data_IF_357995057045
#
_entry.id   IF_357995057045
#
_cell.length_a   1.000
_cell.length_b   1.000
_cell.length_c   1.000
_cell.angle_alpha   90.00
_cell.angle_beta   90.00
_cell.angle_gamma   90.00
#
_symmetry.space_group_name_H-M   'P 1'
#
loop_
_entity.id
_entity.type
_entity.pdbx_description
1 polymer ?
#
# COMPACT_ATOMS: atom_id res chain seq x y z
N UNK A 1 3.57 -24.78 -3.99
CA UNK A 1 4.44 -24.97 -3.46
C UNK A 1 4.97 -24.40 -1.97
N UNK A 2 5.23 -25.10 -0.59
CA UNK A 2 5.73 -24.47 0.07
C UNK A 2 6.99 -24.16 0.08
N UNK A 3 7.90 -24.67 -0.89
CA UNK A 3 8.97 -24.94 -1.06
C UNK A 3 10.09 -23.14 -1.41
N UNK A 4 8.87 -22.55 -1.86
CA UNK A 4 8.90 -20.72 -2.73
C UNK A 4 8.69 -19.76 -1.17
N UNK A 5 10.23 -19.06 -1.28
CA UNK A 5 9.71 -18.07 -0.47
C UNK A 5 8.98 -16.66 -0.88
N UNK A 6 9.73 -16.49 -1.96
CA UNK A 6 9.70 -15.30 -2.83
C UNK A 6 9.34 -15.60 -4.34
N UNK A 7 8.52 -14.95 -5.12
CA UNK A 7 8.61 -14.85 -6.22
C UNK A 7 9.40 -13.10 -6.49
N UNK A 8 9.94 -13.11 -7.65
CA UNK A 8 10.64 -12.09 -8.86
C UNK A 8 10.52 -12.22 -9.94
N UNK A 9 9.88 -11.06 -10.13
CA UNK A 9 9.32 -10.78 -11.77
C UNK A 9 10.32 -9.95 -12.48
N UNK A 10 10.59 -9.89 -13.81
CA UNK A 10 11.42 -8.96 -14.68
C UNK A 10 10.41 -8.71 -15.66
N UNK A 11 10.23 -7.08 -16.33
CA UNK A 11 10.28 -6.67 -17.62
C UNK A 11 10.34 -5.59 -17.78
N UNK A 12 9.93 -4.66 -19.29
CA UNK A 12 10.43 -4.00 -19.87
C UNK A 12 9.75 -2.37 -19.15
N UNK A 13 8.51 -2.77 -19.18
CA UNK A 13 7.63 -1.84 -18.81
C UNK A 13 7.04 -1.43 -17.47
N UNK A 14 6.60 -0.13 -17.19
CA UNK A 14 6.51 0.20 -16.12
C UNK A 14 4.85 -0.23 -15.62
N UNK A 15 4.25 -0.10 -14.47
CA UNK A 15 2.92 -0.06 -13.73
C UNK A 15 2.68 1.39 -14.03
N UNK A 16 3.65 2.25 -12.85
CA UNK A 16 3.38 3.55 -12.52
C UNK A 16 5.14 4.23 -12.93
N UNK A 17 5.25 5.21 -13.03
CA UNK A 17 6.45 5.94 -13.74
C UNK A 17 6.20 7.54 -13.55
N UNK A 18 6.67 7.84 -12.21
CA UNK A 18 6.44 9.20 -12.20
C UNK A 18 7.79 10.05 -12.82
N UNK A 19 8.80 9.42 -13.26
CA UNK A 19 9.69 10.53 -14.52
C UNK A 19 9.27 10.40 -15.81
N UNK A 20 8.53 9.14 -16.12
CA UNK A 20 8.26 9.54 -17.72
C UNK A 20 6.59 8.59 -17.61
N UNK A 21 5.65 9.37 -17.33
CA UNK A 21 4.60 8.51 -17.60
C UNK A 21 4.16 8.14 -18.85
N UNK A 22 4.56 8.61 -19.51
CA UNK A 22 4.04 7.87 -21.28
C UNK A 22 4.89 6.58 -21.14
N UNK A 23 5.98 6.26 -20.37
CA UNK A 23 6.81 4.77 -20.55
C UNK A 23 5.74 3.70 -19.99
N UNK A 24 4.74 4.76 -18.83
CA UNK A 24 3.80 2.75 -18.46
C UNK A 24 3.19 2.14 -19.26
N UNK A 25 3.06 1.10 -19.18
CA UNK A 25 2.32 0.07 -19.94
C UNK A 25 0.88 -0.78 -19.42
N UNK A 26 -0.26 -0.61 -19.86
CA UNK A 26 -1.46 -1.35 -19.38
C UNK A 26 -1.13 -2.97 -19.12
N UNK A 27 0.02 -3.55 -20.02
CA UNK A 27 0.37 -5.24 -19.69
C UNK A 27 0.96 -5.26 -18.27
N UNK A 28 1.74 -4.48 -17.84
CA UNK A 28 2.98 -4.13 -16.85
C UNK A 28 1.48 -3.90 -15.68
N UNK A 29 0.30 -3.08 -15.82
CA UNK A 29 -0.52 -2.92 -14.26
C UNK A 29 -1.00 -4.58 -14.08
N UNK A 30 -1.32 -5.06 -15.23
CA UNK A 30 -2.27 -6.13 -15.52
C UNK A 30 -1.37 -7.46 -15.13
N UNK A 31 0.20 -7.30 -14.91
CA UNK A 31 1.46 -8.64 -14.53
C UNK A 31 0.77 -7.72 -12.48
N UNK A 32 0.88 -6.62 -12.31
CA UNK A 32 0.80 -6.44 -11.07
C UNK A 32 -0.64 -6.95 -10.49
N UNK A 33 -1.25 -6.64 -11.01
CA UNK A 33 -2.81 -7.20 -10.58
C UNK A 33 -2.47 -8.53 -10.54
N UNK A 34 -1.79 -9.19 -11.46
CA UNK A 34 -1.73 -11.31 -11.16
C UNK A 34 -0.35 -11.36 -10.06
N UNK A 35 0.10 -10.54 -10.11
CA UNK A 35 1.07 -10.83 -8.46
C UNK A 35 0.65 -10.79 -7.30
N UNK A 36 -0.13 -9.62 -7.24
CA UNK A 36 -0.99 -9.13 -5.90
C UNK A 36 -1.89 -10.50 -5.91
N UNK A 37 -2.32 -11.00 -6.65
CA UNK A 37 -3.43 -11.79 -6.62
C UNK A 37 -2.67 -13.33 -5.65
N UNK A 38 -1.60 -13.45 -6.19
CA UNK A 38 -1.01 -14.58 -5.99
C UNK A 38 0.02 -14.33 -4.63
N UNK A 39 0.09 -12.95 -3.99
CA UNK A 39 0.51 -12.49 -3.07
C UNK A 39 -0.33 -12.72 -1.73
N UNK A 40 -1.87 -12.55 -2.10
CA UNK A 40 -2.33 -12.14 -1.33
C UNK A 40 -3.04 -14.17 -1.04
N UNK A 41 -3.72 -14.32 -1.56
CA UNK A 41 -3.80 -16.06 -1.56
C UNK A 41 -2.79 -16.94 -1.53
N UNK A 42 -1.66 -16.81 -1.80
CA UNK A 42 -0.32 -17.07 -1.53
C UNK A 42 0.46 -16.74 0.39
N UNK A 43 -0.41 -15.82 0.75
CA UNK A 43 0.87 -15.07 1.78
C UNK A 43 2.12 -14.68 1.28
N UNK A 44 2.72 -15.07 0.08
CA UNK A 44 3.77 -14.66 -0.05
C UNK A 44 4.39 -13.31 -0.67
N UNK A 45 5.52 -13.04 0.12
CA UNK A 45 5.72 -11.53 -0.72
C UNK A 45 6.56 -11.94 -2.34
N UNK A 46 6.58 -10.60 -3.00
CA UNK A 46 6.56 -10.51 -4.02
C UNK A 46 7.55 -9.09 -4.62
N UNK A 47 8.63 -9.25 -5.59
CA UNK A 47 9.35 -8.37 -6.15
C UNK A 47 9.38 -8.15 -7.58
N UNK A 48 8.71 -7.18 -8.26
CA UNK A 48 8.92 -6.83 -9.71
C UNK A 48 9.56 -5.55 -10.00
N UNK A 49 10.53 -6.02 -10.70
CA UNK A 49 11.71 -5.31 -11.44
C UNK A 49 11.23 -5.11 -13.17
N UNK A 50 11.05 -3.38 -13.08
CA UNK A 50 10.93 -2.91 -14.78
C UNK A 50 12.41 -1.73 -15.24
N UNK A 51 12.01 -1.65 -16.19
CA UNK A 51 12.67 -0.58 -16.23
C UNK A 51 11.98 0.71 -17.50
N UNK A 52 12.92 0.78 -18.83
CA UNK A 52 11.73 1.60 -19.83
C UNK A 52 12.37 3.15 -19.82
N UNK A 53 11.80 3.48 -18.55
CA UNK A 53 12.13 4.95 -17.73
C UNK A 53 13.24 4.83 -17.54
N UNK A 54 13.99 5.74 -17.67
CA UNK A 54 15.86 5.59 -17.33
C UNK A 54 16.12 6.38 -16.27
N UNK A 55 15.58 5.75 -14.87
CA UNK A 55 15.87 6.35 -13.44
C UNK A 55 15.61 4.85 -12.27
N UNK A 56 15.04 5.53 -11.69
CA UNK A 56 14.68 4.85 -9.98
C UNK A 56 13.48 5.20 -9.44
N UNK A 57 12.74 3.99 -9.55
CA UNK A 57 11.64 4.56 -8.62
C UNK A 57 11.28 3.09 -7.68
N UNK A 58 10.83 3.11 -6.69
CA UNK A 58 10.17 1.97 -5.49
C UNK A 58 8.78 2.84 -5.32
N UNK A 59 8.40 1.47 -5.61
CA UNK A 59 6.59 1.35 -4.88
C UNK A 59 6.23 0.27 -4.25
N UNK A 60 4.99 0.01 -4.28
CA UNK A 60 4.42 -0.89 -4.37
C UNK A 60 2.65 -0.90 -3.83
N UNK A 61 2.26 -2.54 -3.87
CA UNK A 61 1.04 -2.93 -3.53
C UNK A 61 0.43 -2.10 -2.47
N UNK A 62 -0.31 -1.03 -1.79
CA UNK A 62 -0.85 -1.07 -0.86
C UNK A 62 -0.94 -2.36 -0.36
N UNK A 63 -1.93 -3.25 -0.18
CA UNK A 63 -2.69 -4.33 0.39
C UNK A 63 -1.96 -5.43 0.57
N UNK A 64 -0.98 -6.07 -0.31
CA UNK A 64 0.04 -6.92 -0.25
C UNK A 64 1.35 -6.16 -0.38
N UNK A 65 1.99 -7.70 0.27
CA UNK A 65 3.71 -7.28 0.47
C UNK A 65 4.14 -7.43 -0.81
N UNK A 66 3.85 -6.77 -2.01
CA UNK A 66 4.19 -6.56 -3.51
C UNK A 66 5.32 -5.62 -3.82
N UNK A 67 6.54 -5.29 -3.90
CA UNK A 67 7.00 -4.41 -4.50
C UNK A 67 7.35 -4.10 -6.12
N UNK A 68 7.76 -2.54 -6.37
CA UNK A 68 7.10 -2.07 -7.89
C UNK A 68 8.59 -1.86 -7.83
N UNK A 69 9.44 -1.95 -8.48
CA UNK A 69 11.08 -1.49 -8.49
C UNK A 69 11.14 -0.99 -10.25
N UNK A 70 11.57 0.54 -10.81
CA UNK A 70 12.00 0.66 -11.64
C UNK A 70 14.14 0.54 -11.37
N UNK A 71 14.39 0.07 -12.27
CA UNK A 71 16.05 -0.68 -11.85
C UNK A 71 17.01 -0.03 -13.47
N UNK A 72 16.27 0.52 -14.38
CA UNK A 72 17.13 1.52 -15.37
C UNK A 72 17.23 2.57 -15.28
N UNK A 73 18.54 2.67 -14.74
CA UNK A 73 19.48 4.20 -14.15
C UNK A 73 20.93 3.16 -14.11
N UNK A 74 21.14 2.31 -14.84
CA UNK A 74 22.69 1.50 -14.61
C UNK A 74 23.33 2.16 -16.05
N UNK A 75 22.64 3.02 -17.18
CA UNK A 75 22.90 3.13 -18.39
C UNK A 75 22.02 4.41 -19.24
N UNK A 76 22.28 4.68 -20.61
CA UNK A 76 21.01 5.46 -21.26
C UNK A 76 21.55 6.81 -20.83
N UNK A 77 20.32 7.76 -21.31
CA UNK A 77 19.93 8.98 -21.19
C UNK A 77 18.78 9.01 -20.29
N UNK A 78 19.38 9.41 -18.96
CA UNK A 78 18.32 9.48 -17.64
C UNK A 78 16.86 10.18 -18.01
N UNK A 79 15.67 9.90 -17.63
CA UNK A 79 14.61 10.88 -17.86
C UNK A 79 14.95 11.37 -16.56
N UNK A 80 14.55 12.40 -16.60
CA UNK A 80 15.21 14.00 -16.05
C UNK A 80 13.32 14.56 -15.02
N UNK A 81 13.94 14.70 -14.10
CA UNK A 81 12.96 15.99 -13.59
C UNK A 81 12.81 17.44 -13.86
N UNK A 82 11.77 17.60 -14.30
CA UNK A 82 11.63 18.90 -15.47
C UNK A 82 11.51 18.64 -16.69
N UNK A 83 11.53 16.92 -17.34
CA UNK A 83 12.40 16.76 -18.84
C UNK A 83 10.25 16.48 -19.39
N UNK A 84 9.40 16.63 -18.48
CA UNK A 84 8.18 16.42 -19.22
C UNK A 84 7.33 16.96 -18.21
N UNK A 85 5.91 17.20 -18.96
CA UNK A 85 5.27 18.22 -18.00
C UNK A 85 4.38 17.41 -17.61
N UNK A 86 4.14 16.34 -18.11
CA UNK A 86 3.50 15.16 -17.39
C UNK A 86 3.28 14.11 -16.23
N UNK A 87 4.75 14.35 -15.78
CA UNK A 87 5.30 13.87 -14.32
C UNK A 87 4.80 14.49 -13.57
N UNK A 88 4.22 13.43 -12.39
CA UNK A 88 3.59 13.67 -11.18
C UNK A 88 3.48 12.55 -10.15
N UNK A 89 3.30 13.09 -8.60
CA UNK A 89 3.50 12.48 -7.89
C UNK A 89 2.46 11.15 -6.94
N UNK A 90 3.04 10.04 -7.42
CA UNK A 90 1.66 8.56 -7.14
C UNK A 90 2.33 8.47 -5.94
N UNK A 91 0.52 8.23 -5.25
CA UNK A 91 0.59 8.07 -4.03
C UNK A 91 1.22 6.57 -3.39
N UNK A 92 1.40 5.92 -4.44
CA UNK A 92 1.64 4.53 -3.87
C UNK A 92 3.36 4.17 -4.35
N UNK A 93 4.17 5.29 -4.94
CA UNK A 93 5.65 5.18 -4.74
C UNK A 93 6.19 6.11 -3.96
N UNK A 94 7.08 5.32 -3.48
CA UNK A 94 7.78 6.39 -2.45
C UNK A 94 8.96 6.85 -2.44
N UNK A 95 9.92 6.45 -3.41
CA UNK A 95 10.87 6.43 -3.95
C UNK A 95 11.51 7.00 -5.36
N UNK A 96 12.03 7.80 -6.12
CA UNK A 96 11.97 8.39 -7.03
C UNK A 96 13.45 8.81 -7.49
N UNK A 97 14.32 8.55 -8.21
CA UNK A 97 15.51 9.35 -8.31
C UNK A 97 16.19 9.50 -9.83
N UNK A 98 16.33 10.62 -10.14
CA UNK A 98 17.02 10.72 -11.76
C UNK A 98 18.12 10.42 -11.97
N UNK A 99 18.78 10.03 -10.96
CA UNK A 99 20.72 9.45 -11.36
C UNK A 99 20.94 7.92 -11.84
N UNK A 100 21.66 8.32 -12.11
CA UNK A 100 22.52 6.37 -11.99
C UNK A 100 23.07 6.00 -11.20
N UNK A 101 22.54 4.43 -11.31
CA UNK A 101 22.73 3.55 -10.47
C UNK A 101 22.47 1.83 -10.85
N UNK A 102 22.22 1.55 -9.53
CA UNK A 102 22.31 0.06 -9.31
C UNK A 102 21.01 -0.61 -8.72
N UNK A 103 20.86 -1.84 -8.94
CA UNK A 103 20.13 -2.20 -7.39
C UNK A 103 20.89 -3.61 -6.97
N UNK A 104 21.14 -3.66 -6.38
CA UNK A 104 21.41 -5.61 -5.60
C UNK A 104 20.30 -6.15 -4.46
N UNK A 105 20.01 -7.16 -4.85
CA UNK A 105 19.33 -8.14 -4.19
C UNK A 105 20.04 -9.28 -3.54
N UNK A 106 20.07 -8.87 -2.23
CA UNK A 106 20.08 -10.01 -1.02
C UNK A 106 19.58 -10.61 -0.69
N UNK A 107 19.64 -12.18 -1.01
CA UNK A 107 18.30 -13.24 -0.67
C UNK A 107 18.95 -14.07 0.47
N UNK A 108 18.21 -13.79 1.44
CA UNK A 108 18.48 -15.41 2.36
C UNK A 108 17.64 -16.32 2.75
N UNK A 109 17.92 -17.30 2.42
CA UNK A 109 16.66 -18.54 2.52
C UNK A 109 17.12 -19.32 3.72
N UNK A 110 16.32 -20.19 4.59
CA UNK A 110 16.11 -21.51 5.26
C UNK A 110 15.30 -20.77 6.27
N UNK A 111 15.25 -20.69 7.67
CA UNK A 111 13.70 -20.90 8.49
C UNK A 111 13.20 -19.55 8.65
N UNK A 112 14.15 -18.57 8.76
CA UNK A 112 13.90 -16.81 8.36
C UNK A 112 14.17 -16.27 7.05
N UNK A 113 13.30 -16.42 6.16
CA UNK A 113 13.74 -16.27 4.58
C UNK A 113 13.37 -14.57 4.86
N UNK A 114 14.31 -13.83 3.87
CA UNK A 114 14.52 -12.68 3.52
C UNK A 114 14.87 -12.14 2.11
N UNK A 115 14.73 -10.97 1.56
CA UNK A 115 15.50 -10.07 0.92
C UNK A 115 15.96 -8.99 1.00
N UNK A 116 17.17 -8.26 0.93
CA UNK A 116 16.99 -6.62 0.97
C UNK A 116 17.16 -5.87 -0.06
N UNK A 117 16.31 -5.10 -0.48
CA UNK A 117 17.03 -4.41 -1.86
C UNK A 117 17.85 -3.31 -1.29
N UNK A 118 19.06 -2.74 -1.98
CA UNK A 118 19.92 -1.63 -1.90
C UNK A 118 19.75 -1.54 -3.11
N UNK A 119 19.40 0.25 -3.34
CA UNK A 119 20.23 1.11 -4.47
C UNK A 119 21.04 1.72 -4.18
N UNK A 120 22.08 1.13 -5.21
CA UNK A 120 23.45 2.32 -5.29
C UNK A 120 23.53 3.32 -6.32
N UNK A 121 23.43 4.56 -5.88
CA UNK A 121 23.77 5.95 -6.52
C UNK A 121 25.13 6.11 -6.76
N UNK A 122 25.09 6.55 -8.03
CA UNK A 122 26.34 7.38 -8.73
C UNK A 122 26.40 8.61 -9.43
N UNK A 123 25.03 9.28 -8.86
CA UNK A 123 24.73 10.83 -9.62
C UNK A 123 24.51 10.74 -11.15
N UNK A 124 25.00 11.88 -11.29
CA UNK A 124 24.07 12.34 -12.52
C UNK A 124 25.12 12.35 -13.84
N UNK A 125 24.72 12.55 -15.33
CA UNK A 125 25.79 12.50 -16.08
C UNK A 125 27.18 14.06 -15.95
N UNK A 126 26.53 14.81 -15.31
CA UNK A 126 27.17 16.49 -14.86
C UNK A 126 27.47 16.32 -13.69
N UNK A 127 26.88 15.67 -12.80
CA UNK A 127 27.14 15.65 -11.10
C UNK A 127 27.31 14.30 -10.63
N UNK A 128 28.28 13.63 -11.06
CA UNK A 128 28.91 11.85 -10.97
C UNK A 128 29.15 11.88 -9.46
N UNK A 129 28.65 10.82 -8.83
CA UNK A 129 28.98 11.02 -7.11
C UNK A 129 29.74 9.39 -7.19
N UNK A 130 30.62 9.41 -6.18
CA UNK A 130 30.73 8.08 -5.65
C UNK A 130 30.12 6.88 -5.62
N UNK A 131 29.57 5.56 -5.31
CA UNK A 131 28.83 4.64 -5.22
C UNK A 131 28.05 5.05 -3.77
N UNK A 132 27.26 5.44 -3.43
CA UNK A 132 26.40 6.01 -2.44
C UNK A 132 25.27 4.87 -2.53
N UNK A 133 24.94 4.56 -1.12
CA UNK A 133 23.97 3.73 -0.50
C UNK A 133 22.56 4.70 -0.80
N UNK A 134 21.51 4.92 -1.66
CA UNK A 134 20.09 5.52 -1.53
C UNK A 134 18.82 5.44 -1.35
N UNK A 135 18.37 3.69 -1.34
CA UNK A 135 17.24 3.48 -0.84
C UNK A 135 17.28 2.08 -0.49
N UNK A 136 17.07 1.26 0.76
CA UNK A 136 17.04 0.21 1.29
C UNK A 136 15.74 -0.21 2.19
N UNK A 137 15.10 -1.57 1.76
CA UNK A 137 14.30 -1.94 1.62
C UNK A 137 14.53 -3.54 2.19
N UNK A 138 13.97 -4.29 3.13
CA UNK A 138 13.91 -5.66 3.71
C UNK A 138 12.53 -6.01 3.76
N UNK A 139 12.17 -7.44 3.40
CA UNK A 139 11.34 -7.90 3.20
C UNK A 139 11.15 -9.47 3.37
N UNK A 140 10.54 -9.78 5.02
CA UNK A 140 10.51 -11.04 5.36
C UNK A 140 9.13 -12.11 4.76
N UNK A 141 9.86 -13.09 4.53
CA UNK A 141 8.41 -14.17 4.37
C UNK A 141 7.72 -14.19 5.60
N UNK A 142 8.10 -14.36 7.05
CA UNK A 142 7.71 -14.18 8.06
C UNK A 142 7.65 -13.29 8.80
N UNK A 143 6.88 -12.03 9.00
CA UNK A 143 7.07 -10.80 9.09
C UNK A 143 6.13 -10.42 10.38
N UNK A 144 6.10 -9.95 11.74
CA UNK A 144 5.30 -9.82 12.68
C UNK A 144 4.61 -8.81 12.40
N UNK A 145 3.51 -8.66 12.02
CA UNK A 145 2.43 -7.56 11.60
C UNK A 145 2.53 -6.46 12.90
N UNK A 146 2.35 -5.82 12.75
CA UNK A 146 2.28 -4.56 14.11
C UNK A 146 1.11 -4.37 14.60
N UNK A 147 0.68 -4.28 15.45
CA UNK A 147 -0.27 -3.98 16.65
C UNK A 147 -1.49 -2.85 16.18
N UNK A 148 -2.60 -3.72 16.26
CA UNK A 148 -3.96 -2.68 15.25
C UNK A 148 -4.52 -1.50 16.53
N UNK A 149 -4.08 -0.68 15.73
CA UNK A 149 -3.95 0.84 16.27
C UNK A 149 -5.29 0.86 16.80
N UNK A 150 -5.04 1.91 18.14
CA UNK A 150 -6.49 2.28 18.97
C UNK A 150 -6.98 3.95 18.11
N UNK A 151 -8.11 3.79 18.58
CA UNK A 151 -8.72 4.57 17.52
C UNK A 151 -8.70 5.99 18.45
N UNK A 152 -8.48 7.11 18.32
CA UNK A 152 -8.13 8.58 19.40
C UNK A 152 -9.19 8.93 19.18
N UNK A 153 -9.27 10.12 18.05
CA UNK A 153 -10.31 11.02 17.66
C UNK A 153 -10.73 10.87 16.02
N UNK A 154 -11.62 11.21 15.41
CA UNK A 154 -12.75 12.50 16.36
C UNK A 154 -13.89 10.89 16.88
N UNK A 155 -14.43 11.29 18.03
CA UNK A 155 -15.34 10.30 19.06
C UNK A 155 -16.47 10.68 19.56
N UNK A 156 -18.00 10.42 19.57
CA UNK A 156 -18.96 11.12 20.31
C UNK A 156 -19.56 12.02 19.01
N UNK A 157 -19.70 12.87 20.07
CA UNK A 157 -20.14 14.60 18.90
C UNK A 157 -19.16 15.30 18.92
N UNK A 158 -18.55 16.02 17.55
CA UNK A 158 -17.86 16.29 17.23
C UNK A 158 -17.91 18.33 16.73
N UNK A 159 -17.32 19.17 16.98
CA UNK A 159 -17.29 20.27 16.54
C UNK A 159 -16.98 20.62 14.93
N UNK A 160 -17.40 21.42 13.78
CA UNK A 160 -17.38 21.47 12.16
C UNK A 160 -15.72 21.62 12.34
N UNK A 161 -14.58 21.88 13.07
CA UNK A 161 -13.38 22.22 12.97
C UNK A 161 -12.62 21.01 13.61
N UNK A 162 -13.16 20.26 14.10
CA UNK A 162 -12.26 18.66 14.59
C UNK A 162 -12.22 17.82 13.45
N UNK A 163 -11.21 18.18 12.83
CA UNK A 163 -11.32 17.14 10.91
C UNK A 163 -10.29 16.66 10.85
N UNK A 164 -9.80 15.86 12.13
CA UNK A 164 -8.72 14.86 11.94
C UNK A 164 -8.64 13.35 12.46
N UNK A 165 -8.48 12.72 11.74
CA UNK A 165 -8.21 11.05 12.51
C UNK A 165 -6.96 11.11 13.08
N UNK A 166 -7.00 10.41 14.01
CA UNK A 166 -6.03 10.50 15.35
C UNK A 166 -5.94 8.88 15.73
N UNK A 167 -4.70 8.20 15.18
CA UNK A 167 -4.98 6.72 15.82
C UNK A 167 -3.76 6.70 17.33
N UNK A 168 -3.73 5.79 18.48
CA UNK A 168 -2.89 6.10 18.96
C UNK A 168 -1.14 5.29 18.74
N UNK A 169 -0.17 5.18 19.31
CA UNK A 169 0.81 4.89 19.07
C UNK A 169 0.95 3.35 18.21
N UNK A 170 1.55 3.62 17.32
CA UNK A 170 2.68 2.33 16.60
C UNK A 170 3.06 1.82 17.58
N UNK A 171 2.64 0.35 17.46
CA UNK A 171 3.69 -0.63 18.29
C UNK A 171 4.08 -1.88 17.22
N UNK A 172 5.53 -2.14 17.12
CA UNK A 172 5.46 -3.31 16.67
C UNK A 172 6.75 -4.56 17.53
N UNK A 173 6.31 -6.23 17.42
CA UNK A 173 6.68 -6.92 17.94
C UNK A 173 8.28 -7.31 17.87
N UNK A 174 8.43 -7.35 16.19
CA UNK A 174 10.10 -7.47 16.07
C UNK A 174 10.43 -6.27 15.49
N UNK A 175 9.91 -5.13 16.23
CA UNK A 175 11.10 -3.88 16.30
C UNK A 175 10.95 -2.63 14.67
N UNK A 176 10.45 -3.29 13.97
CA UNK A 176 10.15 -2.46 12.88
C UNK A 176 9.90 -1.21 12.88
N UNK A 177 9.92 -0.23 12.07
CA UNK A 177 9.23 1.24 12.27
C UNK A 177 8.04 1.33 11.27
N UNK A 178 7.26 2.38 11.91
CA UNK A 178 5.94 2.60 11.39
C UNK A 178 6.66 3.21 9.42
N UNK A 179 5.85 2.59 9.08
CA UNK A 179 5.85 2.38 7.58
C UNK A 179 4.56 3.14 6.63
N UNK A 180 3.17 2.53 7.23
CA UNK A 180 2.33 3.78 6.49
C UNK A 180 0.63 3.70 7.43
N UNK A 181 -0.11 4.18 7.16
CA UNK A 181 -1.52 4.45 7.84
C UNK A 181 -2.27 4.54 6.63
N UNK A 182 -3.60 3.63 7.23
CA UNK A 182 -4.60 3.49 5.70
C UNK A 182 -5.91 3.79 7.08
N UNK A 183 -6.64 4.67 6.58
CA UNK A 183 -8.25 5.09 7.28
C UNK A 183 -9.21 5.29 6.46
N UNK A 184 -10.12 5.00 6.49
CA UNK A 184 -11.32 4.51 6.18
C UNK A 184 -12.34 5.33 6.99
N UNK A 185 -13.19 5.65 6.69
CA UNK A 185 -14.67 6.69 7.28
C UNK A 185 -15.69 6.27 6.19
N UNK A 186 -16.71 6.05 6.85
CA UNK A 186 -18.21 5.55 6.40
C UNK A 186 -19.05 5.80 6.94
N UNK A 187 -20.34 5.68 6.67
CA UNK A 187 -21.97 6.22 6.89
C UNK A 187 -22.07 5.34 8.28
N UNK A 188 -21.54 4.27 7.93
CA UNK A 188 -22.05 2.95 9.13
C UNK A 188 -20.64 2.19 9.88
N UNK A 189 -20.35 1.97 10.45
CA UNK A 189 -19.18 0.95 11.33
C UNK A 189 -19.49 -0.32 10.82
N UNK A 190 -19.98 -0.78 9.75
CA UNK A 190 -19.97 -1.62 8.70
C UNK A 190 -20.47 -1.70 7.24
N UNK A 191 -19.89 -0.20 6.83
CA UNK A 191 -20.30 0.18 5.57
C UNK A 191 -18.66 0.20 5.00
N UNK A 192 -17.79 -0.24 5.36
CA UNK A 192 -16.33 -0.03 5.13
C UNK A 192 -15.86 -0.56 3.80
N UNK A 193 -17.03 -1.48 3.17
CA UNK A 193 -16.49 -1.90 1.72
C UNK A 193 -16.59 -0.71 0.67
N UNK A 194 -17.52 0.38 1.31
CA UNK A 194 -18.02 1.56 0.11
C UNK A 194 -17.82 2.90 1.36
N UNK A 195 -16.33 2.98 1.30
CA UNK A 195 -15.69 4.04 2.35
C UNK A 195 -16.28 5.51 1.45
N UNK A 196 -16.83 6.13 2.50
CA UNK A 196 -16.72 7.69 2.18
C UNK A 196 -15.72 8.48 1.84
N UNK A 197 -14.54 8.12 2.74
CA UNK A 197 -12.93 8.57 2.79
C UNK A 197 -12.39 7.79 2.90
N UNK A 198 -11.11 7.61 1.75
CA UNK A 198 -9.97 6.60 2.34
C UNK A 198 -8.95 7.19 2.24
N UNK A 199 -7.46 7.29 3.10
CA UNK A 199 -6.33 7.95 2.73
C UNK A 199 -4.79 7.19 3.02
N UNK A 200 -4.65 6.75 2.40
CA UNK A 200 -3.12 6.37 2.55
C UNK A 200 -2.09 7.11 2.46
N UNK A 201 -1.16 7.04 3.53
CA UNK A 201 -0.01 7.79 3.89
C UNK A 201 1.19 6.71 4.30
N UNK A 202 2.40 6.85 3.54
CA UNK A 202 3.49 6.28 3.83
C UNK A 202 4.70 6.97 4.55
N UNK A 203 5.91 6.42 5.35
CA UNK A 203 6.74 7.34 5.73
C UNK A 203 7.86 8.11 5.33
N UNK A 204 7.95 8.08 3.59
CA UNK A 204 8.94 8.59 2.82
C UNK A 204 7.86 8.80 1.78
N UNK A 205 8.46 9.74 1.18
CA UNK A 205 8.05 10.08 -0.18
C UNK A 205 9.25 11.13 -1.01
N UNK A 206 9.97 10.50 -1.64
CA UNK A 206 10.94 11.10 -2.32
C UNK A 206 10.34 11.47 -3.69
N UNK A 207 10.22 12.64 -4.28
CA UNK A 207 9.86 13.24 -5.44
C UNK A 207 10.38 14.31 -5.90
N UNK A 208 10.90 14.46 -6.90
CA UNK A 208 11.58 15.78 -7.45
C UNK A 208 12.71 15.71 -6.46
N UNK A 209 13.43 15.04 -6.05
CA UNK A 209 14.46 15.43 -5.21
C UNK A 209 14.32 15.66 -3.86
N UNK A 210 12.87 15.90 -3.10
CA UNK A 210 12.40 16.20 -2.03
C UNK A 210 11.72 15.28 -1.26
N UNK A 211 11.93 15.14 0.35
CA UNK A 211 10.88 14.10 0.91
C UNK A 211 9.71 14.84 1.20
N UNK A 212 8.75 14.58 0.30
CA UNK A 212 7.32 15.45 1.13
C UNK A 212 6.66 14.70 1.80
N UNK A 213 6.80 14.03 2.25
CA UNK A 213 6.25 12.96 3.58
C UNK A 213 7.12 13.53 4.88
N UNK A 214 8.43 14.18 4.36
CA UNK A 214 9.48 14.13 6.00
C UNK A 214 8.65 15.08 7.24
N UNK A 215 8.95 14.28 8.11
CA UNK A 215 8.55 15.32 9.23
C UNK A 215 6.88 14.85 9.40
N UNK A 216 6.58 14.36 8.54
CA UNK A 216 4.96 14.16 8.92
C UNK A 216 4.12 13.03 9.83
N UNK A 217 3.68 13.34 10.92
CA UNK A 217 2.67 12.41 11.83
C UNK A 217 2.04 10.96 10.87
N UNK A 218 2.39 9.87 10.79
CA UNK A 218 1.54 9.02 10.25
C UNK A 218 -0.17 8.67 11.22
N UNK A 219 0.07 9.07 12.50
CA UNK A 219 -0.93 8.56 12.95
C UNK A 219 -1.93 9.84 12.97
N UNK A 220 -1.87 10.85 12.38
CA UNK A 220 -2.66 11.64 11.94
C UNK A 220 -3.18 12.16 10.17
N UNK A 221 -4.47 12.25 10.02
CA UNK A 221 -4.81 12.25 8.86
C UNK A 221 -6.05 13.37 8.55
N UNK A 222 -5.86 14.65 7.88
CA UNK A 222 -6.98 15.31 8.08
C UNK A 222 -8.20 15.49 7.21
N UNK A 223 -9.82 16.11 7.41
CA UNK A 223 -10.48 15.31 6.24
C UNK A 223 -11.27 16.78 6.15
N UNK A 224 -11.77 17.57 5.46
CA UNK A 224 -12.92 17.99 4.59
C UNK A 224 -14.13 17.96 4.07
N UNK A 225 -14.10 16.68 3.70
CA UNK A 225 -15.63 16.54 2.94
C UNK A 225 -16.19 16.06 3.27
N UNK A 226 -16.22 15.85 4.72
CA UNK A 226 -17.65 14.97 5.75
C UNK A 226 -18.46 16.27 5.66
N UNK A 227 -19.91 15.98 5.47
CA UNK A 227 -21.31 16.84 5.37
C UNK A 227 -21.77 16.84 7.10
N UNK A 228 -21.47 17.76 7.69
CA UNK A 228 -22.02 17.88 8.77
C UNK A 228 -23.88 17.68 9.19
N UNK A 229 -23.79 17.89 10.74
CA UNK A 229 -25.19 17.20 11.20
C UNK A 229 -25.21 15.51 11.63
N UNK A 230 -24.32 15.22 11.03
CA UNK A 230 -24.42 13.41 10.65
C UNK A 230 -23.78 12.68 11.06
N UNK A 231 -23.85 11.57 11.76
CA UNK A 231 -23.10 10.38 11.41
C UNK A 231 -22.44 9.88 10.82
N UNK A 232 -20.78 9.33 11.56
CA UNK A 232 -19.62 8.39 10.65
C UNK A 232 -19.05 7.28 11.40
N UNK A 233 -18.74 6.70 11.02
CA UNK A 233 -17.65 5.96 11.88
C UNK A 233 -16.48 5.52 10.69
N UNK A 234 -15.34 5.61 11.26
CA UNK A 234 -14.18 5.42 11.14
C UNK A 234 -13.44 3.89 11.63
N UNK A 235 -12.26 3.56 11.05
CA UNK A 235 -10.71 3.31 11.03
C UNK A 235 -9.45 2.89 10.41
N UNK A 236 -8.92 2.88 11.16
CA UNK A 236 -7.21 2.67 10.44
C UNK A 236 -6.99 1.46 10.53
N UNK A 237 -5.77 1.28 9.93
CA UNK A 237 -4.52 0.40 10.09
C UNK A 237 -2.83 0.98 10.21
N UNK A 238 -2.05 0.24 10.60
CA UNK A 238 -0.91 0.32 10.64
C UNK A 238 -0.33 -0.54 9.79
N UNK A 239 0.68 -0.24 8.57
CA UNK A 239 2.20 -0.83 8.26
C UNK A 239 3.15 -0.60 8.70
N UNK A 240 3.87 -1.81 8.98
CA UNK A 240 5.12 -1.37 9.30
C UNK A 240 6.41 -1.35 8.07
N UNK A 241 8.26 -1.24 8.17
CA UNK A 241 8.33 -0.84 6.79
C UNK A 241 8.96 -2.37 6.45
N UNK A 242 8.33 -3.82 7.32
CA UNK A 242 8.75 -5.21 6.64
C UNK A 242 7.49 -5.35 5.48
N UNK A 243 6.59 -4.42 5.42
CA UNK A 243 5.24 -4.16 4.48
C UNK A 243 3.69 -5.05 5.40
N UNK A 244 4.17 -5.44 6.27
CA UNK A 244 3.23 -6.48 6.88
C UNK A 244 1.93 -5.12 7.34
N UNK A 245 0.57 -5.88 7.70
CA UNK A 245 -0.74 -5.13 8.10
C UNK A 245 -0.81 -5.53 9.59
N UNK A 246 -0.93 -4.67 10.33
CA UNK A 246 -1.95 -4.89 11.79
C UNK A 246 -3.16 -5.03 11.12
N UNK A 247 -4.35 -5.86 11.52
CA UNK A 247 -5.59 -5.83 11.60
C UNK A 247 -5.69 -4.30 11.97
N UNK A 248 -6.89 -4.04 11.27
CA UNK A 248 -8.02 -2.89 11.26
C UNK A 248 -8.40 -2.50 12.35
N UNK A 249 -8.28 -1.31 13.35
CA UNK A 249 -8.83 -1.10 14.63
C UNK A 249 -10.52 -1.15 14.93
N UNK A 250 -10.55 -1.17 15.65
CA UNK A 250 -12.29 -1.36 16.39
C UNK A 250 -12.82 0.06 15.70
N UNK A 251 -14.06 0.08 14.64
CA UNK A 251 -14.68 1.01 14.58
C UNK A 251 -15.23 2.06 15.71
N UNK A 252 -14.82 3.61 15.26
CA UNK A 252 -15.30 4.62 16.08
C UNK A 252 -16.08 5.37 15.37
N UNK A 253 -16.92 5.62 16.40
CA UNK A 253 -18.34 6.26 15.76
C UNK A 253 -17.92 8.10 16.50
N UNK A 254 -18.72 8.79 15.75
CA UNK A 254 -18.14 9.94 15.62
C UNK A 254 -19.78 10.73 14.81
N UNK A 255 -20.42 12.16 15.28
CA UNK A 255 -21.42 12.81 14.90
C UNK A 255 -20.48 14.23 14.74
N UNK A 256 -20.41 14.76 13.53
CA UNK A 256 -19.96 15.61 12.83
C UNK A 256 -21.23 16.73 12.99
N UNK A 257 -21.43 17.84 14.04
CA UNK A 257 -22.28 18.86 14.62
C UNK A 257 -22.29 19.95 13.23
N UNK A 258 -23.49 20.48 12.99
CA UNK A 258 -23.60 21.51 12.32
C UNK A 258 -23.42 23.25 12.43
N UNK A 259 -23.62 23.22 13.91
CA UNK A 259 -22.73 24.44 14.98
C UNK A 259 -22.24 23.69 15.64
N UNK A 260 -21.10 25.11 16.11
CA UNK A 260 -20.91 24.24 17.83
C UNK A 260 -19.47 25.05 18.16
N UNK A 261 -19.40 25.84 18.92
CA UNK A 261 -18.56 26.35 19.60
C UNK A 261 -17.87 25.04 20.82
N UNK A 262 -17.95 23.91 20.24
CA UNK A 262 -17.64 23.00 21.12
C UNK A 262 -16.35 22.66 20.82
N UNK A 263 -14.98 22.66 21.69
CA UNK A 263 -13.51 22.14 21.71
C UNK A 263 -13.71 21.03 21.55
N UNK A 264 -12.46 20.47 20.22
CA UNK A 264 -12.13 19.21 20.08
C UNK A 264 -11.77 18.03 21.15
N UNK A 265 -12.84 18.42 21.96
CA UNK A 265 -12.60 17.40 23.67
C UNK A 265 -12.68 15.76 23.04
N UNK A 266 -12.53 14.85 23.03
CA UNK A 266 -12.70 13.37 23.67
C UNK A 266 -13.76 13.53 24.17
N UNK A 267 -14.83 13.34 23.88
CA UNK A 267 -16.36 12.51 24.45
C UNK A 267 -16.27 11.49 24.30
N UNK A 268 -16.86 10.57 25.21
CA UNK A 268 -17.22 9.19 24.95
C UNK A 268 -17.83 8.58 23.70
N UNK A 269 -17.69 7.39 23.04
CA UNK A 269 -18.64 6.97 21.98
C UNK A 269 -19.69 6.86 22.22
N UNK A 270 -20.59 8.46 21.13
CA UNK A 270 -21.99 8.49 21.28
C UNK A 270 -22.28 6.66 20.36
N UNK A 271 -23.31 5.97 21.47
CA UNK A 271 -23.21 4.72 20.27
C UNK A 271 -24.22 5.60 18.97
N UNK A 272 -24.21 4.76 18.02
CA UNK A 272 -24.90 5.12 17.44
C UNK A 272 -26.51 5.33 17.00
N UNK A 273 -27.75 6.08 16.53
CA UNK A 273 -29.11 6.52 17.26
C UNK A 273 -29.36 4.79 16.52
N UNK A 274 -30.15 4.03 17.46
CA UNK A 274 -30.85 3.50 16.98
C UNK A 274 -31.25 3.41 15.40
N UNK A 275 -30.94 2.20 14.73
CA UNK A 275 -31.95 1.85 13.28
C UNK A 275 -33.16 2.64 13.65
N UNK A 276 -34.13 3.56 12.35
CA UNK A 276 -35.03 3.17 12.43
C UNK A 276 -36.06 1.42 12.33
N UNK A 277 -37.08 1.53 12.69
CA UNK A 277 -37.96 -0.12 13.03
C UNK A 277 -37.46 -0.39 11.37
N UNK A 278 -37.09 -1.40 11.06
CA UNK A 278 -37.40 -1.89 9.20
C UNK A 278 -38.83 -1.53 9.20
N UNK A 279 -39.10 -0.83 8.30
CA UNK A 279 -40.59 -0.80 7.18
C UNK A 279 -40.87 -2.28 7.33
N UNK A 280 -42.14 -2.95 7.28
CA UNK A 280 -42.69 -4.32 7.58
C UNK A 280 -42.83 -4.57 6.20
N UNK A 281 -41.49 -5.54 5.55
CA UNK A 281 -41.46 -5.72 4.05
C UNK A 281 -42.61 -6.72 4.15
N UNK A 282 -43.57 -6.85 2.80
CA UNK A 282 -44.39 -8.17 3.13
C UNK A 282 -43.56 -9.18 2.30
N UNK A 283 -43.96 -10.49 2.84
CA UNK A 283 -43.23 -10.98 2.83
C UNK A 283 -43.73 -12.03 1.36
N UNK A 284 -43.03 -11.49 0.36
CA UNK A 284 -43.82 -13.21 -0.63
C UNK A 284 -43.08 -13.88 -0.46
N UNK A 285 -43.11 -15.11 -0.36
CA UNK A 285 -42.10 -16.07 -0.39
C UNK A 285 -41.82 -16.61 -1.42
N UNK A 286 -40.65 -16.74 -2.00
CA UNK A 286 -39.94 -17.13 -2.64
C UNK A 286 -38.77 -17.64 -2.62
N UNK A 287 -38.73 -19.44 -2.61
CA UNK A 287 -37.72 -20.43 -2.17
C UNK A 287 -36.72 -20.39 -2.84
N UNK A 288 -35.50 -19.96 -2.60
CA UNK A 288 -34.67 -19.65 -3.23
C UNK A 288 -33.23 -20.77 -2.81
N UNK A 289 -32.68 -21.30 -3.08
CA UNK A 289 -31.91 -22.37 -2.56
C UNK A 289 -30.23 -21.89 -2.47
N UNK A 290 -29.44 -22.14 -1.60
CA UNK A 290 -28.28 -21.87 -1.23
C UNK A 290 -27.09 -22.96 -1.82
N UNK A 291 -26.62 -22.73 -3.07
CA UNK A 291 -25.34 -23.57 -2.85
C UNK A 291 -24.48 -23.29 -2.54
N UNK A 292 -23.75 -24.28 -1.23
CA UNK A 292 -22.59 -24.39 -0.68
C UNK A 292 -21.26 -24.66 -1.67
N UNK A 293 -20.65 -23.30 -1.35
CA UNK A 293 -19.67 -23.56 -2.72
C UNK A 293 -18.00 -23.20 -1.74
N UNK A 294 -17.60 -24.64 -1.31
CA UNK A 294 -16.10 -24.42 -1.05
C UNK A 294 -15.43 -24.59 -2.09
N UNK A 295 -14.44 -23.57 -2.22
CA UNK A 295 -13.99 -23.05 -3.24
C UNK A 295 -12.17 -22.83 -2.47
N UNK A 296 -11.66 -24.41 -2.74
CA UNK A 296 -10.36 -24.14 -2.19
C UNK A 296 -9.43 -23.93 -3.33
N UNK A 297 -9.06 -22.71 -3.37
CA UNK A 297 -7.81 -21.99 -4.70
C UNK A 297 -6.50 -22.52 -4.02
N UNK A 298 -6.20 -23.85 -4.97
CA UNK A 298 -4.67 -24.25 -4.36
C UNK A 298 -3.65 -23.33 -5.47
N UNK A 299 -2.95 -23.10 -4.41
CA UNK A 299 -1.68 -22.12 -5.15
C UNK A 299 -0.91 -23.04 -6.00
N UNK A 300 -1.85 -22.64 -8.07
CA UNK A 300 -0.63 -23.18 -8.30
C UNK A 300 -1.17 -22.22 -9.66
N UNK A 301 0.14 -22.05 -10.35
CA UNK A 301 0.44 -20.71 -11.43
C UNK A 301 -0.20 -21.43 -12.27
N UNK A 302 -2.08 -20.87 -13.01
CA UNK A 302 -2.20 -21.36 -13.90
C UNK A 302 -1.57 -20.56 -15.39
N UNK A 303 -1.27 -21.38 -16.08
CA UNK A 303 -0.59 -20.80 -17.12
C UNK A 303 -1.55 -19.96 -18.29
N UNK A 304 -2.08 -19.27 -18.54
CA UNK A 304 -3.31 -18.91 -19.25
C UNK A 304 -2.98 -18.08 -20.85
N UNK A 305 -2.80 -19.25 -21.44
CA UNK A 305 -2.77 -18.79 -22.99
C UNK A 305 -3.26 -17.88 -23.38
N UNK A 306 -2.64 -16.23 -23.44
CA UNK A 306 -3.32 -15.18 -24.03
C UNK A 306 -2.23 -14.96 -25.35
N UNK A 307 -3.02 -14.49 -26.80
CA UNK A 307 -2.44 -14.11 -27.76
C UNK A 307 -0.83 -13.34 -27.44
N UNK A 308 0.21 -13.95 -28.08
CA UNK A 308 1.27 -13.16 -27.83
C UNK A 308 2.15 -12.13 -28.37
N UNK A 309 2.37 -11.33 -27.54
CA UNK A 309 2.85 -10.31 -27.86
C UNK A 309 4.16 -10.66 -27.10
N UNK A 310 5.42 -10.64 -27.59
CA UNK A 310 6.71 -11.24 -27.25
C UNK A 310 7.09 -9.96 -26.21
N UNK A 311 6.24 -10.61 -24.97
CA UNK A 311 7.08 -10.42 -23.68
C UNK A 311 7.79 -10.73 -23.04
N UNK A 312 9.34 -10.96 -22.61
CA UNK A 312 9.94 -11.43 -21.87
C UNK A 312 9.68 -11.05 -20.66
N UNK A 313 9.06 -12.05 -20.28
CA UNK A 313 8.90 -12.22 -18.83
C UNK A 313 9.84 -13.31 -17.69
N UNK A 314 10.40 -12.78 -17.16
CA UNK A 314 11.74 -13.28 -16.06
C UNK A 314 11.33 -13.74 -14.90
N UNK A 315 10.50 -15.31 -14.83
CA UNK A 315 10.19 -15.37 -13.22
C UNK A 315 11.88 -16.17 -12.32
N UNK A 316 11.90 -15.88 -11.43
CA UNK A 316 13.10 -16.45 -10.79
C UNK A 316 12.36 -16.70 -9.63
N UNK A 317 12.50 -18.27 -8.65
CA UNK A 317 11.94 -18.38 -8.22
C UNK A 317 13.15 -18.87 -6.85
N UNK A 318 13.07 -18.03 -5.69
CA UNK A 318 13.73 -18.73 -4.62
C UNK A 318 13.02 -20.23 -3.59
N UNK A 319 13.96 -21.17 -3.71
CA UNK A 319 13.13 -22.64 -3.08
C UNK A 319 14.48 -22.67 -2.11
N UNK A 320 13.49 -23.27 -0.87
CA UNK A 320 14.42 -24.06 0.43
C UNK A 320 14.93 -25.56 -0.49
N UNK A 321 16.29 -25.76 -0.12
CA UNK A 321 16.61 -27.09 -0.43
C UNK A 321 16.17 -27.94 1.40
N UNK A 322 15.13 -28.83 1.07
CA UNK A 322 14.55 -29.53 1.83
C UNK A 322 15.37 -30.28 2.34
N UNK A 323 15.87 -31.14 3.40
CA UNK A 323 16.71 -31.53 3.82
C UNK A 323 16.38 -33.33 3.75
#
# INVERSE_FOLDING_TARGET
DDAIDFVFVAMHHAHHSELWPDGEAGFASTAVTRVDRFSRECGKPAAMFYGHTHGYARGGSRDVPHLWINVASAGGRLDRWGSDDAQYDDPETQVSQDEYGFVVLDVVAGDAPRFTLRRIGMGQADTSRARVLRDEITVRRYDAAPTAPTPVAPRGRVAPGCTMLRTGDFADSDGDLHGATHWQVADRCTGFDEPLLERYRVHENWFAGEDLQAGDDLRDEGFDELATGRFYCWRARHRDRGLAWSEWSSPTAFRLEADGDVDCVDEAPVEPDPLPPPTPVGIDGGSGSVPTGEGGGGCHAAGTSAPAVSVLVLLAFVRRRRA
#
